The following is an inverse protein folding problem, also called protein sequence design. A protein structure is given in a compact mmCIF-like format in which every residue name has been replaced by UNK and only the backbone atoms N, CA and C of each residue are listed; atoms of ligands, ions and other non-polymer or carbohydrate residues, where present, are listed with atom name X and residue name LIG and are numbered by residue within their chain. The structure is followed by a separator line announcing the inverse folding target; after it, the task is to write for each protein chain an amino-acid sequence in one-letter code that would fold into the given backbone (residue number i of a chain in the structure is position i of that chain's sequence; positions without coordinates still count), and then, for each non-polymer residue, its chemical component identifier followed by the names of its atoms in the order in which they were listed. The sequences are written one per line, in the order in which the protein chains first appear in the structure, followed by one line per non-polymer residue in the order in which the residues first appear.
data_IF_474733220974
#
_entry.id   IF_474733220974
#
_cell.length_a   1.000
_cell.length_b   1.000
_cell.length_c   1.000
_cell.angle_alpha   90.00
_cell.angle_beta   90.00
_cell.angle_gamma   90.00
#
_symmetry.space_group_name_H-M   'P 1'
#
loop_
_entity.id
_entity.type
_entity.pdbx_description
1 polymer ?
#
# COMPACT_ATOMS: atom_id res chain seq x y z
N UNK A 1 -0.64 3.44 9.67
CA UNK A 1 -1.82 3.47 10.06
C UNK A 1 -2.40 4.87 10.13
N UNK A 2 -1.17 5.97 10.21
CA UNK A 2 -1.33 7.43 10.40
C UNK A 2 -2.38 8.16 9.79
N UNK A 3 -2.32 7.57 8.27
CA UNK A 3 -3.65 8.48 7.44
C UNK A 3 -5.05 7.86 7.35
N UNK A 4 -5.89 7.21 8.29
CA UNK A 4 -7.14 6.74 8.45
C UNK A 4 -7.63 8.13 8.99
N UNK A 5 -7.36 9.43 8.62
CA UNK A 5 -8.10 10.83 8.84
C UNK A 5 -9.76 10.79 8.79
N UNK A 6 -10.33 11.61 10.05
CA UNK A 6 -11.84 11.38 9.16
C UNK A 6 -12.42 11.98 7.84
N UNK A 7 -11.57 12.45 7.35
CA UNK A 7 -11.49 12.82 5.40
C UNK A 7 -11.93 11.15 4.91
N UNK A 8 -10.95 10.43 5.74
CA UNK A 8 -11.01 9.39 4.91
C UNK A 8 -11.92 8.01 4.90
N UNK A 9 -13.33 8.33 6.21
CA UNK A 9 -14.72 8.30 6.87
C UNK A 9 -15.40 8.55 5.93
N UNK A 10 -15.39 9.29 5.72
CA UNK A 10 -16.10 10.80 4.45
C UNK A 10 -16.45 9.63 3.36
N UNK A 11 -15.43 9.01 2.17
CA UNK A 11 -16.01 8.24 1.81
C UNK A 11 -16.25 6.95 1.70
N UNK A 12 -16.69 6.63 3.17
CA UNK A 12 -17.06 5.17 3.36
C UNK A 12 -19.38 5.66 3.52
N UNK A 13 -19.36 6.66 3.36
CA UNK A 13 -20.37 6.98 3.93
C UNK A 13 -21.92 6.34 2.71
N UNK A 14 -21.44 6.10 1.27
CA UNK A 14 -22.14 5.52 0.49
C UNK A 14 -22.43 4.14 0.89
N UNK A 15 -21.26 3.43 1.14
CA UNK A 15 -20.94 2.28 1.43
C UNK A 15 -21.88 1.32 2.88
N UNK A 16 -21.68 2.35 3.92
CA UNK A 16 -22.68 2.31 5.16
C UNK A 16 -23.81 2.71 5.01
N UNK A 17 -24.77 3.50 4.41
CA UNK A 17 -25.81 3.49 3.70
C UNK A 17 -26.10 2.29 3.17
N UNK A 18 -25.56 1.72 2.09
CA UNK A 18 -25.88 0.50 1.63
C UNK A 18 -26.33 -0.20 2.42
N UNK A 19 -25.15 -0.49 3.22
CA UNK A 19 -25.22 -1.51 4.32
C UNK A 19 -26.55 -1.72 5.59
N UNK A 20 -26.78 -0.22 6.14
CA UNK A 20 -27.94 0.08 6.80
C UNK A 20 -29.28 -0.51 6.33
N UNK A 21 -29.87 -0.15 4.55
CA UNK A 21 -30.60 -0.36 3.79
C UNK A 21 -30.67 -1.76 4.18
N UNK A 22 -29.94 -2.97 3.23
CA UNK A 22 -29.39 -4.11 3.44
C UNK A 22 -30.11 -4.62 4.59
N UNK A 23 -29.34 -3.97 5.91
CA UNK A 23 -29.84 -4.80 6.83
C UNK A 23 -31.12 -4.10 7.07
N UNK A 24 -32.01 -3.55 7.44
CA UNK A 24 -33.26 -2.13 7.46
C UNK A 24 -34.12 -3.73 6.59
N UNK A 25 -33.63 -4.24 5.22
CA UNK A 25 -34.78 -4.66 4.38
C UNK A 25 -34.61 -6.15 4.87
N UNK A 26 -33.72 -6.82 5.33
CA UNK A 26 -33.42 -8.14 6.24
C UNK A 26 -34.52 -8.29 7.41
N UNK A 27 -34.00 -7.07 8.22
CA UNK A 27 -34.47 -7.16 9.63
C UNK A 27 -35.93 -7.13 9.66
N UNK A 28 -36.90 -6.35 8.58
CA UNK A 28 -38.26 -6.24 8.48
C UNK A 28 -38.47 -7.04 7.99
N UNK A 29 -38.16 -7.55 6.71
CA UNK A 29 -38.80 -9.09 6.41
C UNK A 29 -38.63 -10.05 7.01
N UNK A 30 -37.67 -10.22 7.55
CA UNK A 30 -37.47 -11.39 8.55
C UNK A 30 -39.16 -11.62 9.82
N UNK A 31 -39.36 -10.17 10.56
CA UNK A 31 -39.90 -9.89 11.19
C UNK A 31 -41.28 -9.50 10.95
N UNK A 32 -42.05 -9.36 9.79
CA UNK A 32 -42.94 -9.08 8.56
C UNK A 32 -43.58 -10.74 8.35
N UNK A 33 -42.63 -11.45 7.22
CA UNK A 33 -42.77 -12.39 6.40
C UNK A 33 -42.41 -13.45 7.35
N UNK A 34 -43.23 -14.79 6.36
CA UNK A 34 -42.66 -16.08 6.91
C UNK A 34 -42.17 -17.08 5.60
N UNK A 35 -41.21 -17.96 6.14
CA UNK A 35 -41.08 -19.00 4.95
C UNK A 35 -40.69 -18.61 3.62
N UNK A 36 -40.73 -18.61 2.29
CA UNK A 36 -39.97 -18.31 1.65
C UNK A 36 -40.21 -17.30 1.50
N UNK A 37 -40.78 -16.18 1.65
CA UNK A 37 -40.58 -14.62 1.72
C UNK A 37 -39.69 -14.05 2.62
N UNK A 38 -39.52 -14.43 3.61
CA UNK A 38 -38.47 -13.93 4.76
C UNK A 38 -36.64 -14.32 4.33
N UNK A 39 -36.62 -15.55 3.88
CA UNK A 39 -35.70 -16.21 2.64
C UNK A 39 -35.29 -15.02 1.87
N UNK A 40 -36.27 -14.88 0.98
CA UNK A 40 -35.85 -14.02 -0.07
C UNK A 40 -35.50 -12.41 0.44
N UNK A 41 -35.97 -11.96 1.91
CA UNK A 41 -35.06 -10.64 1.83
C UNK A 41 -34.27 -11.23 2.42
N UNK A 42 -33.87 -12.21 3.01
CA UNK A 42 -32.45 -12.16 3.53
C UNK A 42 -31.35 -12.43 2.34
N UNK A 43 -31.75 -12.57 1.29
CA UNK A 43 -31.26 -13.16 0.18
C UNK A 43 -30.55 -11.63 -0.42
N UNK A 44 -32.08 -10.54 -0.55
CA UNK A 44 -31.62 -9.48 -1.13
C UNK A 44 -30.40 -8.80 0.06
N UNK A 45 -31.13 -8.34 1.37
CA UNK A 45 -29.93 -7.94 2.19
C UNK A 45 -28.81 -8.55 2.46
N UNK A 46 -28.31 -9.68 1.93
CA UNK A 46 -26.81 -10.75 1.63
C UNK A 46 -26.41 -9.64 0.42
N UNK A 47 -27.16 -9.85 -0.74
CA UNK A 47 -26.88 -9.16 -2.60
C UNK A 47 -26.19 -7.79 -2.03
N UNK A 48 -26.85 -6.81 -1.33
CA UNK A 48 -26.51 -5.54 -0.70
C UNK A 48 -25.96 -5.43 -0.01
N UNK A 49 -25.85 -6.06 0.91
CA UNK A 49 -24.32 -6.10 1.85
C UNK A 49 -23.02 -6.17 0.89
N UNK A 50 -22.95 -7.41 0.61
CA UNK A 50 -21.87 -7.58 -0.34
C UNK A 50 -21.32 -6.24 -1.40
N UNK A 51 -22.08 -6.21 -2.20
CA UNK A 51 -22.13 -4.81 -2.48
C UNK A 51 -21.33 -3.71 -1.77
N UNK A 52 -22.46 -3.41 -0.52
CA UNK A 52 -21.88 -2.08 -0.18
C UNK A 52 -20.11 -2.70 0.50
N UNK A 53 -20.00 -3.88 1.23
CA UNK A 53 -18.46 -4.22 1.39
C UNK A 53 -17.58 -4.23 0.21
N UNK A 54 -17.96 -4.38 -1.37
CA UNK A 54 -17.31 -4.37 -2.17
C UNK A 54 -16.85 -2.74 -2.74
N UNK A 55 -17.95 -2.01 -2.47
CA UNK A 55 -17.73 -0.30 -2.77
C UNK A 55 -17.15 0.00 -1.35
N UNK A 56 -16.62 -0.66 -0.39
CA UNK A 56 -15.71 0.20 0.47
C UNK A 56 -14.40 -0.27 0.35
N UNK A 57 -14.70 -1.37 -0.36
CA UNK A 57 -13.48 -1.85 -0.51
C UNK A 57 -12.24 -0.86 -1.75
N UNK A 58 -13.09 -0.96 -2.74
CA UNK A 58 -12.74 -0.08 -3.77
C UNK A 58 -12.99 1.55 -3.22
N UNK A 59 -13.40 1.98 -2.06
CA UNK A 59 -13.36 3.63 -1.92
C UNK A 59 -12.09 3.29 -1.01
N UNK A 60 -11.48 2.63 -0.31
CA UNK A 60 -9.99 2.06 0.43
C UNK A 60 -9.07 1.80 -0.69
N UNK A 61 -9.53 1.35 -1.78
CA UNK A 61 -8.15 0.85 -2.84
C UNK A 61 -6.69 1.74 -2.48
N UNK A 62 -7.05 3.01 -2.66
CA UNK A 62 -6.10 3.90 -3.04
C UNK A 62 -5.10 3.88 -2.16
N UNK A 63 -5.73 4.03 0.03
CA UNK A 63 -4.60 4.36 0.60
C UNK A 63 -4.66 2.67 0.95
N UNK A 64 -5.15 1.56 0.44
CA UNK A 64 -4.28 0.32 1.13
C UNK A 64 -3.33 -0.15 -0.48
N UNK A 65 -3.60 0.17 -1.12
CA UNK A 65 -2.85 -0.72 -2.79
C UNK A 65 -1.57 0.71 -3.11
N UNK A 66 -0.21 0.09 -3.39
CA UNK A 66 0.82 1.16 -3.54
C UNK A 66 0.70 0.82 -5.39
N UNK A 67 -0.11 0.10 -5.89
CA UNK A 67 -0.16 0.18 -7.64
C UNK A 67 0.09 1.39 -8.00
N UNK A 68 -0.11 2.57 -7.38
CA UNK A 68 -0.14 4.00 -7.91
C UNK A 68 1.77 4.30 -7.99
N UNK A 69 2.23 4.16 -6.91
CA UNK A 69 4.06 4.27 -6.95
C UNK A 69 4.33 2.85 -7.65
N UNK A 70 3.67 1.68 -7.94
CA UNK A 70 4.40 0.86 -8.97
C UNK A 70 4.29 1.47 -10.68
N UNK A 71 2.97 1.73 -10.86
CA UNK A 71 2.75 2.63 -11.87
C UNK A 71 3.87 3.51 -12.08
N UNK A 72 4.06 4.64 -11.25
CA UNK A 72 5.14 5.72 -11.55
C UNK A 72 6.63 5.03 -11.78
N UNK A 73 6.98 3.94 -10.87
CA UNK A 73 8.29 3.28 -10.93
C UNK A 73 8.29 2.77 -12.41
N UNK A 74 7.47 2.20 -13.14
CA UNK A 74 7.49 1.54 -14.48
C UNK A 74 7.91 2.53 -15.71
N UNK A 75 7.14 3.52 -15.54
CA UNK A 75 7.59 4.64 -16.31
C UNK A 75 8.48 5.65 -16.44
N UNK A 76 9.37 5.49 -15.31
CA UNK A 76 10.55 6.15 -14.80
C UNK A 76 11.93 5.08 -15.44
N UNK A 77 12.73 6.07 -15.34
CA UNK A 77 14.01 4.91 -15.86
C UNK A 77 14.04 3.99 -14.96
N UNK A 78 15.12 3.08 -15.50
CA UNK A 78 15.28 1.82 -15.04
C UNK A 78 16.14 2.16 -13.58
N UNK A 79 15.88 1.11 -12.56
CA UNK A 79 16.82 1.22 -11.57
C UNK A 79 16.04 0.14 -10.09
N UNK A 80 17.56 0.13 -9.45
CA UNK A 80 16.96 -1.30 -8.67
C UNK A 80 16.46 -0.73 -7.58
N UNK A 81 15.34 -1.35 -6.80
CA UNK A 81 14.49 -1.30 -6.01
C UNK A 81 15.09 -1.93 -4.34
N UNK A 82 14.54 -1.03 -3.58
CA UNK A 82 14.72 -0.96 -1.72
C UNK A 82 13.21 -0.42 -1.26
N UNK A 83 13.35 -1.82 -0.78
CA UNK A 83 12.01 -1.67 0.32
C UNK A 83 12.40 -1.45 1.64
N UNK A 84 12.41 0.17 2.57
CA UNK A 84 12.65 -0.21 3.96
C UNK A 84 11.14 -0.87 4.25
N UNK A 85 11.24 -0.97 5.69
CA UNK A 85 10.39 -2.06 6.63
C UNK A 85 8.67 -1.06 6.87
N UNK A 86 7.94 -1.44 7.13
CA UNK A 86 7.82 -3.32 6.94
C UNK A 86 7.67 -3.57 5.48
N UNK A 87 8.20 -4.63 4.79
CA UNK A 87 8.16 -4.98 3.43
C UNK A 87 7.05 -5.47 3.03
N UNK A 88 6.30 -5.74 3.72
CA UNK A 88 4.76 -6.33 2.96
C UNK A 88 3.74 -5.37 2.79
N UNK A 89 4.01 -3.91 3.24
CA UNK A 89 2.97 -2.98 3.10
C UNK A 89 3.38 -2.55 1.85
N UNK A 90 4.22 -3.14 0.94
CA UNK A 90 5.07 -2.84 -0.22
C UNK A 90 5.06 -3.76 -1.55
N UNK A 91 4.08 -4.65 -0.70
CA UNK A 91 4.09 -5.72 -2.15
C UNK A 91 3.30 -5.76 -3.44
N UNK A 92 2.29 -4.49 -3.56
CA UNK A 92 2.22 -4.48 -4.19
C UNK A 92 2.72 -3.78 -5.38
N UNK A 93 4.14 -3.06 -5.25
CA UNK A 93 4.98 -2.46 -5.59
C UNK A 93 5.85 -3.58 -6.63
N UNK A 94 6.25 -4.85 -5.80
CA UNK A 94 6.98 -5.99 -6.11
C UNK A 94 6.15 -6.57 -7.24
N UNK A 95 4.92 -6.99 -6.70
CA UNK A 95 3.90 -7.59 -7.75
C UNK A 95 3.86 -7.07 -8.99
N UNK A 96 3.43 -5.46 -9.11
CA UNK A 96 2.97 -4.69 -10.24
C UNK A 96 4.58 -4.62 -11.30
N UNK A 97 5.59 -4.33 -10.47
CA UNK A 97 6.61 -4.08 -11.23
C UNK A 97 7.21 -5.68 -11.58
N UNK A 98 7.40 -6.49 -11.17
CA UNK A 98 7.49 -8.37 -11.49
C UNK A 98 9.39 -8.12 -10.77
N UNK A 99 9.42 -7.36 -10.01
CA UNK A 99 10.93 -6.95 -9.31
C UNK A 99 11.40 -7.45 -8.23
N UNK A 100 12.26 -7.64 -7.48
CA UNK A 100 12.56 -8.40 -6.36
C UNK A 100 13.53 -6.90 -5.76
N UNK A 101 13.10 -6.35 -5.02
CA UNK A 101 13.64 -5.58 -3.87
C UNK A 101 15.03 -5.96 -2.98
N UNK A 102 15.83 -5.29 -3.18
CA UNK A 102 16.66 -5.14 -1.61
C UNK A 102 15.74 -4.23 -0.58
N UNK A 103 16.29 -5.56 0.48
CA UNK A 103 15.21 -5.49 2.27
C UNK A 103 16.13 -4.85 2.64
N UNK A 104 16.53 -3.49 3.13
CA UNK A 104 16.63 -2.41 4.27
C UNK A 104 16.37 -3.05 5.51
N UNK A 105 17.24 -3.00 6.28
CA UNK A 105 17.32 -3.71 7.58
C UNK A 105 15.96 -4.69 7.50
N UNK A 106 15.95 -5.62 6.87
CA UNK A 106 14.38 -6.10 7.06
C UNK A 106 14.19 -7.60 7.41
N UNK A 107 15.33 -7.95 8.08
CA UNK A 107 15.28 -8.61 8.90
C UNK A 107 14.92 -8.96 9.96
N UNK A 108 13.29 -8.89 10.15
CA UNK A 108 12.79 -8.49 10.87
C UNK A 108 11.14 -9.23 11.01
N UNK A 109 10.60 -10.30 12.16
CA UNK A 109 9.28 -11.05 12.11
C UNK A 109 9.54 -12.48 11.40
N UNK A 110 9.07 -12.70 10.63
CA UNK A 110 8.78 -13.85 9.91
C UNK A 110 10.05 -13.73 8.71
N UNK A 111 10.44 -12.52 8.03
CA UNK A 111 11.50 -12.86 7.76
C UNK A 111 13.38 -13.24 7.80
N UNK A 112 12.93 -12.83 9.65
CA UNK A 112 13.98 -12.78 10.33
C UNK A 112 14.54 -14.42 10.33
N UNK A 113 13.92 -15.60 10.61
CA UNK A 113 14.18 -17.11 10.59
C UNK A 113 14.75 -17.40 9.12
N UNK A 114 13.72 -17.20 8.21
CA UNK A 114 14.29 -17.57 6.60
C UNK A 114 15.06 -16.60 6.21
N UNK A 115 15.79 -15.82 6.64
CA UNK A 115 16.93 -14.93 5.91
C UNK A 115 18.43 -15.75 6.35
N UNK A 116 18.49 -16.76 7.61
CA UNK A 116 19.32 -17.42 7.71
C UNK A 116 19.27 -19.11 7.18
N UNK A 117 18.50 -19.25 6.64
CA UNK A 117 18.57 -20.70 6.20
C UNK A 117 19.30 -20.85 5.19
N UNK A 118 19.57 -21.86 5.05
CA UNK A 118 20.39 -22.32 3.73
C UNK A 118 20.17 -22.08 2.13
N UNK A 119 21.07 -21.61 1.68
CA UNK A 119 19.87 -21.01 0.22
C UNK A 119 19.03 -19.84 0.55
N UNK A 120 18.98 -18.82 1.11
CA UNK A 120 18.66 -17.85 1.93
C UNK A 120 19.16 -16.65 0.45
N UNK A 121 18.21 -16.17 -0.90
CA UNK A 121 18.81 -14.94 -0.78
C UNK A 121 19.39 -13.72 -0.28
N UNK A 122 20.03 -13.14 -0.85
CA UNK A 122 21.28 -12.24 -0.56
C UNK A 122 20.77 -10.57 -0.67
N UNK A 123 19.72 -10.86 -0.12
CA UNK A 123 18.58 -9.60 -0.56
C UNK A 123 19.02 -8.21 0.49
N UNK A 124 18.97 -8.66 1.93
CA UNK A 124 18.98 -8.28 3.26
C UNK A 124 20.10 -7.14 3.33
N UNK A 125 19.96 -6.13 2.84
CA UNK A 125 20.77 -4.80 3.50
C UNK A 125 21.15 -4.21 4.89
N UNK A 126 21.74 -3.86 4.99
CA UNK A 126 22.32 -2.74 6.78
C UNK A 126 22.15 -1.20 5.97
N UNK A 127 22.35 -0.17 7.07
CA UNK A 127 22.84 1.00 6.96
C UNK A 127 23.93 1.24 5.91
N UNK A 128 25.29 0.50 6.06
CA UNK A 128 26.59 0.93 5.87
C UNK A 128 26.08 0.44 3.89
N UNK A 129 25.43 -0.68 3.73
CA UNK A 129 25.09 -1.33 2.49
C UNK A 129 24.35 -0.71 1.65
N UNK A 130 23.62 0.11 2.38
CA UNK A 130 22.17 1.04 2.03
C UNK A 130 23.02 2.54 0.96
N UNK A 131 24.02 3.02 2.01
CA UNK A 131 24.70 4.24 1.68
C UNK A 131 25.66 4.15 0.58
N UNK A 132 26.10 2.45 0.53
CA UNK A 132 27.21 2.40 -0.82
C UNK A 132 25.98 2.57 -2.12
N UNK A 133 25.18 1.67 -1.76
CA UNK A 133 24.08 1.17 -2.93
C UNK A 133 23.37 3.00 -3.28
N UNK A 134 23.11 3.81 -2.57
CA UNK A 134 22.46 4.95 -2.51
C UNK A 134 23.50 6.15 -3.55
N UNK A 135 24.95 6.10 -3.01
CA UNK A 135 26.19 6.93 -3.35
C UNK A 135 26.63 6.41 -4.81
N UNK A 136 25.98 5.09 -5.06
CA UNK A 136 26.86 4.61 -6.55
C UNK A 136 25.81 5.26 -7.85
N UNK A 137 26.82 5.73 -9.09
CA UNK A 137 26.45 5.60 -10.02
C UNK A 137 24.62 4.86 -10.99
N UNK A 138 24.63 4.04 -10.30
CA UNK A 138 23.19 3.45 -10.41
C UNK A 138 22.08 3.81 -10.06
N UNK A 139 20.99 4.32 -10.34
CA UNK A 139 19.51 4.60 -9.93
C UNK A 139 19.26 3.24 -9.25
N UNK A 140 19.06 3.93 -7.59
CA UNK A 140 17.80 3.60 -6.75
C UNK A 140 16.52 3.90 -6.34
N UNK A 141 15.39 3.45 -6.41
CA UNK A 141 14.11 3.67 -5.79
C UNK A 141 13.85 3.03 -4.57
N UNK A 142 14.12 3.57 -3.72
CA UNK A 142 13.15 3.37 -2.00
C UNK A 142 11.98 4.00 -1.79
N UNK A 143 11.37 2.63 -1.74
CA UNK A 143 9.55 2.81 -1.00
C UNK A 143 9.64 2.50 0.41
N UNK A 144 9.05 3.67 0.96
CA UNK A 144 9.11 4.10 2.37
C UNK A 144 7.63 4.28 2.84
N UNK A 145 7.64 4.25 4.12
CA UNK A 145 6.27 5.55 5.06
C UNK A 145 6.56 6.49 4.97
N UNK A 146 5.82 7.51 4.84
CA UNK A 146 6.09 8.95 5.32
C UNK A 146 6.84 8.99 6.75
N UNK A 147 6.33 8.53 8.18
CA UNK A 147 7.22 8.03 9.00
C UNK A 147 8.15 7.91 9.27
N UNK A 148 8.85 7.54 8.39
CA UNK A 148 10.21 7.34 8.13
C UNK A 148 11.46 7.81 7.37
N UNK A 149 10.54 9.26 6.49
CA UNK A 149 11.47 10.64 6.51
C UNK A 149 12.57 10.78 6.75
N UNK A 150 12.15 11.30 8.09
CA UNK A 150 13.63 11.63 9.37
C UNK A 150 14.53 10.69 9.31
N UNK A 151 14.30 9.40 9.65
CA UNK A 151 15.16 8.19 9.80
C UNK A 151 15.89 8.02 8.43
N UNK A 152 15.51 8.65 7.58
CA UNK A 152 15.82 8.02 5.89
C UNK A 152 16.52 9.27 5.69
N UNK A 153 16.31 10.46 5.84
CA UNK A 153 17.08 11.92 5.69
C UNK A 153 18.74 11.69 6.77
N UNK A 154 18.75 10.92 7.75
CA UNK A 154 19.72 11.03 8.55
C UNK A 154 20.96 10.14 8.26
N UNK A 155 20.19 9.06 7.41
CA UNK A 155 21.18 7.72 7.04
C UNK A 155 22.14 8.26 5.92
N UNK A 156 20.95 8.50 4.90
CA UNK A 156 21.18 8.92 3.38
C UNK A 156 21.46 10.61 2.98
N UNK A 157 21.73 11.25 3.88
CA UNK A 157 21.83 12.76 4.03
C UNK A 157 20.73 13.66 2.95
N UNK A 158 21.31 14.68 2.35
CA UNK A 158 20.44 15.37 1.70
C UNK A 158 20.37 14.71 0.21
N UNK A 159 21.05 13.67 -0.08
CA UNK A 159 20.76 13.42 -1.76
C UNK A 159 18.91 12.11 -1.99
N UNK A 160 18.14 12.73 -1.41
CA UNK A 160 17.28 12.54 -1.36
C UNK A 160 16.12 12.82 -1.97
N UNK A 161 15.60 12.01 -3.18
CA UNK A 161 14.78 13.23 -4.62
C UNK A 161 13.28 12.11 -4.45
N UNK A 162 12.36 12.58 -3.80
CA UNK A 162 10.89 12.33 -3.79
C UNK A 162 10.78 12.25 -5.35
N UNK A 163 10.14 11.26 -5.78
CA UNK A 163 9.23 10.53 -6.68
C UNK A 163 8.03 10.93 -6.96
N UNK A 164 7.10 10.06 -5.96
CA UNK A 164 5.77 9.70 -5.82
C UNK A 164 5.74 9.69 -4.27
N UNK A 165 4.29 9.88 -3.62
CA UNK A 165 3.59 9.85 -2.52
C UNK A 165 2.00 9.45 -2.63
N UNK A 166 1.46 8.53 -2.18
CA UNK A 166 0.23 7.91 -2.23
C UNK A 166 0.53 6.86 -1.09
N UNK A 167 -1.20 7.53 -0.20
CA UNK A 167 -1.50 6.93 0.54
C UNK A 167 -0.41 6.53 1.92
N UNK A 168 0.30 7.67 2.13
CA UNK A 168 1.30 7.46 3.53
C UNK A 168 2.75 7.06 3.28
N UNK A 169 2.31 6.25 2.01
CA UNK A 169 3.75 6.05 1.44
C UNK A 169 4.75 7.23 0.48
N UNK A 170 5.65 6.85 0.22
CA UNK A 170 6.78 7.44 -0.57
C UNK A 170 7.36 6.84 -1.39
N UNK A 171 7.85 7.21 -2.34
CA UNK A 171 9.26 6.59 -3.10
C UNK A 171 9.71 8.18 -3.71
N UNK A 172 11.71 7.34 -3.20
CA UNK A 172 12.32 7.97 -3.16
C UNK A 172 13.30 7.86 -4.24
N UNK A 173 14.34 8.25 -4.69
CA UNK A 173 15.73 8.18 -5.76
C UNK A 173 16.62 8.64 -5.07
N UNK A 174 17.60 8.19 -5.44
CA UNK A 174 18.95 8.77 -5.51
C UNK A 174 19.64 9.66 -6.20
N UNK A 175 18.93 9.63 -7.72
CA UNK A 175 19.26 10.48 -8.38
C UNK A 175 18.15 11.20 -9.34
N UNK A 176 17.89 12.41 -9.71
CA UNK A 176 16.32 13.80 -10.27
C UNK A 176 16.27 12.44 -10.87
N UNK A 177 15.02 12.54 -11.63
CA UNK A 177 14.20 12.64 -12.57
C UNK A 177 14.32 13.75 -13.74
N UNK A 178 14.59 13.36 -14.80
CA UNK A 178 14.78 14.28 -15.87
C UNK A 178 13.95 15.14 -16.42
N UNK A 179 12.51 14.96 -16.14
CA UNK A 179 11.53 15.53 -15.93
C UNK A 179 10.63 14.75 -14.63
N UNK A 180 10.75 16.05 -14.10
CA UNK A 180 9.75 16.10 -12.66
C UNK A 180 8.07 16.85 -13.38
N UNK A 181 7.46 15.62 -13.59
CA UNK A 181 6.11 15.80 -13.18
C UNK A 181 5.51 16.67 -11.94
N UNK A 182 4.73 17.18 -11.99
CA UNK A 182 4.57 17.91 -10.72
C UNK A 182 3.61 17.29 -10.30
N UNK A 183 3.98 16.89 -8.40
CA UNK A 183 3.62 16.47 -7.37
C UNK A 183 2.11 16.33 -7.57
N UNK A 184 1.20 15.15 -8.33
CA UNK A 184 -0.31 15.20 -7.62
C UNK A 184 -0.66 14.66 -6.25
N UNK A 185 -0.75 15.36 -5.55
CA UNK A 185 -0.99 15.08 -4.11
C UNK A 185 -2.61 14.70 -5.17
N UNK A 186 -2.87 13.35 -4.58
CA UNK A 186 -4.64 12.88 -4.81
C UNK A 186 -4.87 11.97 -3.17
#
# INVERSE_FOLDING_TARGET
MEDLTLRSFAYLRLPLALAVVAFLIGAVGNLWWKGQRAFLATAVMMVLFFHAARLAMVAFDPFLSTRPLAELILRSPPGGLISAQPYYEFSSVWFYTNRNPWIWNGRYNNLEYGSYAPGAPDIFIDDARMQSLWRNADRYYLVAEDGQLPRISTVLGQQVNPVAHSGGKVVLTNHPLPNKAPFSDH
#
